data_IF_556913237876
#
_entry.id   IF_556913237876
#
_cell.length_a   1.000
_cell.length_b   1.000
_cell.length_c   1.000
_cell.angle_alpha   90.00
_cell.angle_beta   90.00
_cell.angle_gamma   90.00
#
_symmetry.space_group_name_H-M   'P 1'
#
loop_
_entity.id
_entity.type
_entity.pdbx_description
1 polymer ?
#
# COMPACT_ATOMS: atom_id res chain seq x y z
N UNK A 1 20.48 18.14 -8.61
CA UNK A 1 19.77 17.96 -7.10
C UNK A 1 18.99 16.96 -7.34
N UNK A 2 19.32 15.52 -7.16
CA UNK A 2 18.17 14.26 -7.67
C UNK A 2 17.62 14.01 -6.73
N UNK A 3 15.84 13.99 -6.48
CA UNK A 3 15.33 14.28 -6.05
C UNK A 3 14.83 13.08 -4.29
N UNK A 4 15.10 13.18 -3.22
CA UNK A 4 14.58 12.49 -2.09
C UNK A 4 13.22 12.29 -2.21
N UNK A 5 12.27 11.90 -3.29
CA UNK A 5 10.93 11.56 -2.94
C UNK A 5 10.47 10.16 -2.82
N UNK A 6 10.96 9.48 -3.21
CA UNK A 6 10.44 7.57 -3.37
C UNK A 6 10.43 7.29 -2.15
N UNK A 7 11.06 7.81 -0.92
CA UNK A 7 11.10 7.18 0.42
C UNK A 7 9.88 6.98 1.08
N UNK A 8 8.41 7.73 0.61
CA UNK A 8 7.30 7.34 1.27
C UNK A 8 6.06 7.03 -0.23
N UNK A 9 6.84 6.19 -1.16
CA UNK A 9 5.99 5.64 -1.89
C UNK A 9 6.15 3.99 -1.79
N UNK A 10 5.14 3.46 -1.17
CA UNK A 10 4.87 2.09 -1.39
C UNK A 10 3.78 1.33 -2.91
N UNK A 11 4.48 0.31 -2.76
CA UNK A 11 3.48 -0.79 -4.26
C UNK A 11 2.59 -2.23 -3.28
N UNK A 12 1.87 -1.76 -3.38
CA UNK A 12 0.73 -3.29 -3.29
C UNK A 12 0.61 -3.91 -4.48
N UNK A 13 0.97 -4.97 -4.83
CA UNK A 13 0.65 -6.15 -6.07
C UNK A 13 -0.44 -7.33 -5.62
N UNK A 14 -1.44 -7.40 -6.31
CA UNK A 14 -2.01 -8.88 -6.30
C UNK A 14 -3.44 -8.19 -5.92
N UNK A 15 -3.81 -7.36 -5.33
CA UNK A 15 -4.92 -6.66 -4.71
C UNK A 15 -6.12 -6.74 -5.89
N UNK A 16 -7.16 -7.56 -6.05
CA UNK A 16 -8.05 -6.85 -6.91
C UNK A 16 -8.94 -5.95 -6.90
N UNK A 17 -9.30 -5.43 -8.19
CA UNK A 17 -9.66 -4.33 -8.46
C UNK A 17 -10.85 -4.06 -8.13
N UNK A 18 -11.49 -4.98 -7.76
CA UNK A 18 -13.13 -4.97 -7.25
C UNK A 18 -13.16 -5.02 -5.77
N UNK A 19 -12.38 -5.09 -5.00
CA UNK A 19 -12.10 -5.01 -3.20
C UNK A 19 -12.20 -3.70 -3.32
N UNK A 20 -11.31 -3.05 -3.89
CA UNK A 20 -10.67 -1.47 -3.81
C UNK A 20 -11.77 -0.37 -4.43
N UNK A 21 -13.13 -0.25 -2.95
CA UNK A 21 -13.97 0.61 -3.74
C UNK A 21 -13.85 2.06 -3.64
N UNK A 22 -14.66 3.10 -3.33
CA UNK A 22 -14.58 4.09 -3.89
C UNK A 22 -13.44 5.01 -3.54
N UNK A 23 -13.15 4.86 -2.43
CA UNK A 23 -11.92 5.58 -1.65
C UNK A 23 -10.53 4.36 -1.06
N UNK A 24 -9.89 4.65 -1.98
CA UNK A 24 -8.91 3.46 -1.87
C UNK A 24 -8.03 3.96 -0.73
N UNK A 25 -8.26 5.22 -0.13
CA UNK A 25 -6.91 5.93 0.79
C UNK A 25 -7.55 4.96 2.19
N UNK A 26 -8.95 5.46 2.35
CA UNK A 26 -9.98 4.49 3.57
C UNK A 26 -9.39 3.39 3.72
N UNK A 27 -9.82 2.69 2.22
CA UNK A 27 -9.67 0.97 2.35
C UNK A 27 -8.26 0.68 2.63
N UNK A 28 -7.23 1.24 2.46
CA UNK A 28 -5.96 1.13 2.90
C UNK A 28 -5.74 0.77 4.19
N UNK A 29 -6.16 1.74 4.59
CA UNK A 29 -5.63 2.61 6.02
C UNK A 29 -5.94 1.88 6.77
N UNK A 30 -8.18 0.73 6.96
CA UNK A 30 -8.17 -0.17 7.45
C UNK A 30 -7.80 -1.21 7.23
N UNK A 31 -7.28 -1.98 5.58
CA UNK A 31 -6.81 -3.06 5.51
C UNK A 31 -5.35 -3.34 6.53
N UNK A 32 -4.40 -2.16 5.90
CA UNK A 32 -3.27 -2.72 6.71
C UNK A 32 -3.11 -2.57 8.49
N UNK A 33 -4.31 -1.44 8.70
CA UNK A 33 -4.08 -2.06 10.32
C UNK A 33 -5.02 -3.30 11.07
N UNK A 34 -5.39 -3.65 10.03
CA UNK A 34 -5.92 -4.85 10.40
C UNK A 34 -4.86 -5.89 10.00
N UNK A 35 -4.32 -6.13 9.22
CA UNK A 35 -3.77 -7.15 8.96
C UNK A 35 -2.00 -7.15 9.23
N UNK A 36 -1.91 -6.11 9.94
CA UNK A 36 -0.42 -5.62 10.51
C UNK A 36 -0.71 -5.40 12.11
N UNK A 37 -0.26 -5.64 13.14
CA UNK A 37 -0.37 -5.66 14.66
C UNK A 37 -0.26 -4.02 14.56
N UNK A 38 -1.54 -3.31 15.64
CA UNK A 38 -1.24 -1.94 15.47
C UNK A 38 0.10 -1.52 16.13
N UNK A 39 1.00 -2.69 16.87
CA UNK A 39 2.08 -2.10 17.69
C UNK A 39 3.20 -1.47 16.75
N UNK A 40 3.60 -2.26 15.53
CA UNK A 40 4.35 -2.09 14.49
C UNK A 40 4.35 -0.29 13.97
N UNK A 41 2.68 0.18 13.99
CA UNK A 41 2.93 1.77 13.36
C UNK A 41 3.01 2.38 14.29
N UNK A 42 3.65 3.98 14.19
CA UNK A 42 3.28 5.21 15.00
C UNK A 42 1.43 5.38 14.95
N UNK A 43 1.39 5.70 15.86
CA UNK A 43 0.06 5.93 16.76
C UNK A 43 -0.66 6.80 15.62
N UNK A 44 0.00 7.18 14.68
CA UNK A 44 -0.65 7.99 13.72
C UNK A 44 -0.61 7.56 11.65
N UNK A 45 -0.47 6.44 12.08
CA UNK A 45 -0.05 5.60 10.73
C UNK A 45 -1.36 6.46 9.55
N UNK A 46 -1.15 7.36 8.40
CA UNK A 46 -1.76 7.74 7.32
C UNK A 46 -1.32 8.02 6.77
N UNK A 47 -2.28 7.22 5.45
CA UNK A 47 -1.85 7.47 3.95
C UNK A 47 -2.59 8.39 3.42
N UNK A 48 -1.23 9.49 2.87
CA UNK A 48 -1.63 11.03 2.39
C UNK A 48 -2.46 10.61 0.86
N UNK A 49 -2.23 9.28 0.18
CA UNK A 49 -2.76 9.20 -1.12
C UNK A 49 -2.87 7.30 -1.65
N UNK A 50 -3.68 7.34 -2.28
CA UNK A 50 -3.82 5.97 -2.88
C UNK A 50 -4.39 5.77 -4.36
N UNK A 51 -3.65 5.29 -4.92
CA UNK A 51 -4.33 5.24 -6.50
C UNK A 51 -3.73 3.91 -7.35
N UNK A 52 -4.74 3.14 -8.44
CA UNK A 52 -3.96 2.17 -9.11
C UNK A 52 -2.78 2.93 -10.07
N UNK A 53 -1.69 2.20 -10.25
CA UNK A 53 -0.49 2.79 -11.11
C UNK A 53 -0.56 2.54 -12.28
N UNK A 54 -1.81 2.47 -13.35
CA UNK A 54 -2.14 2.30 -14.75
C UNK A 54 -3.77 2.90 -14.72
N UNK A 55 -3.24 3.49 -15.81
CA UNK A 55 -5.00 4.02 -16.04
C UNK A 55 -5.60 3.42 -16.37
N UNK A 56 -5.09 2.41 -17.25
CA UNK A 56 -6.47 1.21 -17.96
C UNK A 56 -6.52 -0.34 -17.01
N UNK A 57 -7.24 -0.88 -17.09
CA UNK A 57 -8.09 -1.63 -16.30
C UNK A 57 -7.55 -2.78 -17.33
N UNK A 58 -6.53 -3.93 -16.78
CA UNK A 58 -6.26 -4.64 -17.22
C UNK A 58 -7.39 -6.01 -17.79
N UNK A 59 -7.02 -6.80 -18.84
CA UNK A 59 -7.93 -7.72 -19.35
C UNK A 59 -8.57 -8.51 -17.80
N UNK A 60 -9.34 -9.18 -17.47
CA UNK A 60 -9.68 -10.62 -16.74
C UNK A 60 -8.37 -11.10 -16.26
N UNK A 61 -8.04 -11.66 -17.60
CA UNK A 61 -6.67 -12.97 -16.94
C UNK A 61 -5.60 -12.24 -16.59
N UNK A 62 -4.98 -11.00 -17.14
CA UNK A 62 -3.63 -10.04 -16.44
C UNK A 62 -4.02 -10.31 -14.83
N UNK A 63 -2.86 -9.73 -14.54
CA UNK A 63 -2.62 -9.54 -12.97
C UNK A 63 -3.43 -8.19 -12.71
N UNK A 64 -3.71 -8.27 -11.51
CA UNK A 64 -4.21 -6.56 -10.82
C UNK A 64 -3.45 -5.84 -10.74
N UNK A 65 -3.57 -4.81 -11.18
CA UNK A 65 -2.91 -3.22 -11.13
C UNK A 65 -2.06 -3.28 -10.21
N UNK A 66 -0.88 -2.61 -9.96
CA UNK A 66 -0.69 -2.34 -8.52
C UNK A 66 -1.61 -1.42 -8.03
N UNK A 67 -1.32 -1.39 -6.88
CA UNK A 67 -1.91 -0.15 -5.87
C UNK A 67 -0.68 0.64 -5.40
N UNK A 68 -0.30 1.90 -5.77
CA UNK A 68 0.20 3.03 -5.37
C UNK A 68 0.23 4.01 -4.25
N UNK A 69 1.11 3.53 -3.43
CA UNK A 69 0.27 3.94 -1.98
C UNK A 69 1.38 5.58 -1.22
N UNK A 70 1.40 6.59 -0.86
CA UNK A 70 2.05 7.91 -0.48
C UNK A 70 1.56 7.88 1.21
N UNK A 71 2.52 6.95 1.78
CA UNK A 71 2.52 7.38 3.35
C UNK A 71 3.31 8.95 3.86
N UNK A 72 1.98 9.31 4.59
CA UNK A 72 2.32 10.66 5.57
C UNK A 72 4.24 10.40 5.90
N UNK A 73 3.54 9.77 7.01
CA UNK A 73 5.34 9.52 7.43
C UNK A 73 6.52 8.53 6.50
N UNK A 74 7.45 9.35 6.68
CA UNK A 74 8.39 7.86 6.23
C UNK A 74 8.96 6.95 6.84
N UNK A 75 9.00 7.22 8.34
CA UNK A 75 8.83 5.74 9.17
C UNK A 75 8.75 5.33 9.11
N UNK A 76 7.08 5.21 8.66
CA UNK A 76 6.04 3.69 8.77
C UNK A 76 6.54 3.11 7.15
N UNK A 77 7.26 3.91 6.33
CA UNK A 77 7.66 2.44 4.97
C UNK A 77 8.44 1.49 5.09
N UNK A 78 9.44 1.72 5.88
CA UNK A 78 10.08 0.75 6.57
C UNK A 78 9.45 -0.34 7.35
N UNK A 79 9.09 -0.09 8.05
CA UNK A 79 7.51 -0.68 8.63
C UNK A 79 6.58 -1.81 7.69
N UNK A 80 5.80 -1.17 6.86
CA UNK A 80 5.23 -1.71 5.52
C UNK A 80 6.23 -2.61 4.27
N UNK A 81 7.43 -2.08 4.64
CA UNK A 81 8.38 -2.73 3.46
C UNK A 81 8.90 -4.22 4.46
N UNK A 82 9.04 -4.18 5.53
CA UNK A 82 9.70 -5.28 6.19
C UNK A 82 8.31 -6.25 6.53
N UNK A 83 7.24 -5.49 6.61
CA UNK A 83 6.22 -6.91 6.74
C UNK A 83 5.46 -7.00 5.58
N UNK A 84 6.23 -6.53 4.20
CA UNK A 84 5.49 -7.42 2.98
C UNK A 84 7.33 -8.50 2.43
N UNK A 85 8.49 -8.29 4.11
CA UNK A 85 8.97 -9.95 3.59
C UNK A 85 8.28 -10.69 4.74
N UNK A 86 7.70 -10.64 5.44
CA UNK A 86 7.29 -11.28 6.49
C UNK A 86 5.77 -12.20 5.62
N UNK A 87 5.24 -10.86 5.41
CA UNK A 87 3.92 -11.78 5.16
C UNK A 87 3.91 -12.42 3.28
N UNK A 88 5.10 -12.79 2.76
CA UNK A 88 5.55 -13.63 2.31
C UNK A 88 5.93 -14.93 2.40
N UNK A 89 6.26 -14.68 3.99
CA UNK A 89 6.70 -16.40 4.48
C UNK A 89 5.52 -16.67 5.09
N UNK A 90 4.14 -15.98 5.48
CA UNK A 90 3.13 -16.61 5.61
C UNK A 90 2.37 -17.11 4.85
N UNK A 91 3.13 -18.65 4.26
CA UNK A 91 2.15 -19.27 3.53
C UNK A 91 1.19 -20.26 4.13
#
# INVERSE_FOLDING_TARGET
>A
MQRITRRNIARLIGLPDSVVGMDPVWFLEQWIKQEVAPTWFAPWFVIERAHRASAQRPPPEAPPRPMVMRLLNYCDQNTVLTLRYDMKMLK
#
